data_IF_248010562359
#
_entry.id   IF_248010562359
#
_cell.length_a   1.000
_cell.length_b   1.000
_cell.length_c   1.000
_cell.angle_alpha   90.00
_cell.angle_beta   90.00
_cell.angle_gamma   90.00
#
_symmetry.space_group_name_H-M   'P 1'
#
loop_
_entity.id
_entity.type
_entity.pdbx_description
1 polymer ?
#
# COMPACT_ATOMS: atom_id res chain seq x y z
N UNK A 1 -14.23 19.74 27.74
CA UNK A 1 -14.23 18.43 27.23
C UNK A 1 -13.07 18.45 25.87
N UNK A 2 -11.83 18.09 25.94
CA UNK A 2 -10.69 17.99 24.89
C UNK A 2 -10.29 16.75 24.84
N UNK A 3 -10.66 15.78 25.46
CA UNK A 3 -10.19 14.24 25.25
C UNK A 3 -10.53 13.62 24.14
N UNK A 4 -12.01 13.44 23.69
CA UNK A 4 -12.39 13.30 22.04
C UNK A 4 -11.71 13.85 21.02
N UNK A 5 -11.50 15.36 21.23
CA UNK A 5 -10.82 15.56 20.16
C UNK A 5 -9.32 15.56 19.78
N UNK A 6 -8.53 15.60 20.81
CA UNK A 6 -7.14 15.01 20.84
C UNK A 6 -6.49 13.36 20.71
N UNK A 7 -7.93 13.26 21.29
CA UNK A 7 -7.64 11.30 21.14
C UNK A 7 -7.74 11.30 19.16
N UNK A 8 -9.15 11.82 18.87
CA UNK A 8 -9.02 11.99 17.02
C UNK A 8 -7.88 11.88 16.29
N UNK A 9 -7.29 13.41 16.86
CA UNK A 9 -6.08 13.83 16.37
C UNK A 9 -4.59 12.97 16.92
N UNK A 10 -4.37 12.34 17.79
CA UNK A 10 -3.44 10.95 17.82
C UNK A 10 -3.56 9.52 16.85
N UNK A 11 -4.67 9.58 16.77
CA UNK A 11 -5.71 8.29 15.65
C UNK A 11 -4.71 8.83 14.57
N UNK A 12 -5.61 9.76 14.27
CA UNK A 12 -4.66 10.24 13.06
C UNK A 12 -3.12 10.72 12.68
N UNK A 13 -2.34 10.74 13.18
CA UNK A 13 -1.29 11.28 13.37
C UNK A 13 -0.14 9.87 13.60
N UNK A 14 -1.04 8.72 14.19
CA UNK A 14 -0.24 7.61 14.70
C UNK A 14 -1.03 6.71 13.29
N UNK A 15 -1.73 6.96 12.52
CA UNK A 15 -2.68 6.45 11.53
C UNK A 15 -1.38 6.88 10.03
N UNK A 16 -1.00 8.34 9.75
CA UNK A 16 -0.48 8.90 8.76
C UNK A 16 0.98 8.19 9.07
N UNK A 17 1.13 7.75 10.40
CA UNK A 17 3.32 7.68 10.35
C UNK A 17 3.44 6.33 10.21
N UNK A 18 2.41 5.50 10.39
CA UNK A 18 2.37 3.75 10.58
C UNK A 18 2.12 3.69 9.20
N UNK A 19 1.38 4.64 8.18
CA UNK A 19 0.99 4.31 7.11
C UNK A 19 2.52 4.14 6.40
N UNK A 20 2.62 6.04 6.13
CA UNK A 20 4.05 5.71 5.53
C UNK A 20 5.05 5.08 6.14
N UNK A 21 5.24 4.88 7.32
CA UNK A 21 6.37 3.43 7.36
C UNK A 21 6.61 2.28 6.75
N UNK A 22 4.50 2.15 6.97
CA UNK A 22 4.54 0.79 6.01
C UNK A 22 5.11 1.31 4.95
N UNK A 23 4.34 2.35 3.76
CA UNK A 23 4.47 2.25 2.89
C UNK A 23 5.97 2.29 2.31
N UNK A 24 7.30 2.94 3.36
CA UNK A 24 8.36 3.02 2.97
C UNK A 24 9.29 1.08 3.20
N UNK A 25 8.45 1.00 3.86
CA UNK A 25 8.86 -0.84 3.68
C UNK A 25 8.54 -1.38 1.92
N UNK A 26 7.19 -1.37 1.89
CA UNK A 26 6.88 -1.85 0.20
C UNK A 26 8.19 -1.11 -0.35
N UNK A 27 7.97 -0.14 -0.43
CA UNK A 27 8.97 0.45 -1.38
C UNK A 27 10.04 -0.15 -1.76
N UNK A 28 10.94 -0.55 -0.35
CA UNK A 28 12.30 -1.05 -0.19
C UNK A 28 12.15 -2.70 -0.75
N UNK A 29 10.96 -3.17 -0.27
CA UNK A 29 10.98 -4.49 -0.47
C UNK A 29 10.88 -5.16 -2.23
N UNK A 30 10.06 -3.60 -2.97
CA UNK A 30 9.93 -3.76 -4.51
C UNK A 30 11.04 -3.17 -5.26
N UNK A 31 11.95 -2.61 -4.46
CA UNK A 31 12.89 -2.14 -5.06
C UNK A 31 13.31 -0.54 -5.41
N UNK A 32 12.68 0.26 -4.89
CA UNK A 32 12.37 1.53 -5.23
C UNK A 32 12.09 2.40 -3.41
N UNK A 33 12.64 3.98 -3.79
CA UNK A 33 12.97 4.48 -2.88
C UNK A 33 11.71 4.98 -2.24
N UNK A 34 11.95 5.76 -1.45
CA UNK A 34 10.19 6.74 -0.51
C UNK A 34 9.76 7.55 -1.66
N UNK A 35 10.79 8.34 -2.04
CA UNK A 35 10.53 9.71 -3.20
C UNK A 35 9.68 9.04 -4.07
N UNK A 36 9.68 7.43 -4.13
CA UNK A 36 8.53 7.09 -5.55
C UNK A 36 7.18 7.23 -4.44
N UNK A 37 7.12 7.29 -3.59
CA UNK A 37 5.68 7.06 -2.87
C UNK A 37 5.25 8.38 -2.89
N UNK A 38 3.70 8.25 -2.68
CA UNK A 38 2.66 9.54 -2.11
C UNK A 38 1.89 8.85 -1.09
N UNK A 39 0.71 9.60 -0.98
CA UNK A 39 -0.22 9.42 0.03
C UNK A 39 -1.27 10.40 0.14
N UNK A 40 -2.54 9.79 0.22
CA UNK A 40 -3.10 10.21 0.50
C UNK A 40 -4.67 10.27 1.52
N UNK A 41 -4.29 11.06 2.88
CA UNK A 41 -4.95 10.57 4.18
C UNK A 41 -6.42 10.51 4.17
N UNK A 42 -7.27 11.25 3.15
CA UNK A 42 -8.28 11.21 3.06
C UNK A 42 -9.15 10.13 2.69
N UNK A 43 -10.78 9.99 3.10
CA UNK A 43 -11.29 8.64 3.31
C UNK A 43 -11.74 8.68 1.83
N UNK A 44 -11.17 6.67 0.91
CA UNK A 44 -10.72 6.70 1.81
C UNK A 44 -8.94 6.87 1.89
N UNK A 45 -8.50 6.37 2.63
CA UNK A 45 -6.82 6.86 2.43
C UNK A 45 -6.40 5.82 1.13
N UNK A 46 -5.28 6.20 0.82
CA UNK A 46 -4.64 5.53 -0.18
C UNK A 46 -2.85 5.84 -0.74
N UNK A 47 -2.35 5.25 -1.41
CA UNK A 47 -0.94 4.66 -1.03
C UNK A 47 -0.68 4.65 -2.44
N UNK A 48 0.45 5.18 -3.24
CA UNK A 48 0.96 5.17 -4.52
C UNK A 48 2.62 4.47 -4.51
N UNK A 49 2.91 3.59 -5.14
CA UNK A 49 4.55 3.66 -5.05
C UNK A 49 4.61 3.06 -6.94
N UNK A 50 5.36 4.06 -7.62
CA UNK A 50 6.00 4.41 -8.71
C UNK A 50 7.17 3.58 -8.57
N UNK A 51 7.04 2.57 -9.92
CA UNK A 51 8.12 1.23 -10.21
C UNK A 51 8.95 2.10 -11.03
N UNK A 52 9.64 1.77 -11.25
CA UNK A 52 11.10 2.25 -11.81
C UNK A 52 11.24 0.98 -13.29
N UNK A 53 9.99 0.85 -13.45
CA UNK A 53 10.01 -0.92 -14.55
C UNK A 53 8.83 -0.79 -15.45
N UNK A 54 8.49 -1.23 -16.43
CA UNK A 54 7.71 -1.59 -17.13
C UNK A 54 7.63 -3.07 -17.01
N UNK A 55 6.62 -4.10 -17.81
CA UNK A 55 5.88 -5.33 -17.94
C UNK A 55 6.42 -5.39 -19.08
N UNK A 56 6.96 -6.64 -19.51
CA UNK A 56 7.91 -7.01 -20.78
C UNK A 56 6.55 -6.89 -21.98
N UNK A 57 5.19 -6.91 -21.70
CA UNK A 57 4.59 -7.25 -22.96
C UNK A 57 3.47 -5.53 -22.86
N UNK A 58 4.11 -4.96 -22.25
CA UNK A 58 3.45 -3.30 -21.67
C UNK A 58 4.50 -2.63 -21.24
N UNK A 59 5.61 -2.35 -22.66
CA UNK A 59 6.88 -1.41 -22.29
C UNK A 59 6.55 -0.16 -22.68
N UNK A 60 5.41 0.04 -23.57
CA UNK A 60 4.98 1.98 -23.42
C UNK A 60 4.45 2.30 -22.40
N UNK A 61 3.97 1.54 -21.10
CA UNK A 61 3.40 1.98 -19.91
C UNK A 61 4.35 1.85 -18.55
N UNK A 62 3.84 2.92 -17.64
CA UNK A 62 4.33 2.54 -16.90
C UNK A 62 3.93 1.82 -15.55
N UNK A 63 5.02 1.03 -14.60
CA UNK A 63 4.28 -0.01 -13.77
C UNK A 63 3.76 1.07 -12.69
N UNK A 64 3.24 0.98 -11.91
CA UNK A 64 2.92 1.22 -9.89
C UNK A 64 2.12 0.18 -9.19
N UNK A 65 2.30 0.32 -8.19
CA UNK A 65 1.09 0.17 -7.31
C UNK A 65 0.53 1.20 -6.13
N UNK A 66 -1.04 0.65 -6.09
CA UNK A 66 -1.73 1.28 -5.60
C UNK A 66 -1.98 0.62 -4.61
N UNK A 67 -2.15 1.06 -3.15
CA UNK A 67 -2.93 0.52 -2.26
C UNK A 67 -4.26 1.36 -1.81
N UNK A 68 -5.34 1.33 -1.40
CA UNK A 68 -6.52 1.89 -0.33
C UNK A 68 -6.90 0.89 0.57
N UNK A 69 -7.26 1.90 1.78
CA UNK A 69 -7.81 1.07 3.08
C UNK A 69 -8.94 0.47 2.96
N UNK A 70 -9.68 0.08 1.53
CA UNK A 70 -11.18 -0.37 1.11
C UNK A 70 -10.21 -2.49 0.16
N UNK A 71 -9.74 -1.50 -0.09
CA UNK A 71 -9.26 -2.94 -1.37
C UNK A 71 -8.11 -3.59 -1.39
N UNK A 72 -6.89 -2.87 -0.39
CA UNK A 72 -5.74 -3.03 -0.50
C UNK A 72 -4.52 -3.00 -1.55
N UNK A 73 -3.67 -3.56 -2.14
CA UNK A 73 -2.78 -3.37 -2.59
C UNK A 73 -3.31 -3.99 -4.29
N UNK A 74 -3.00 -3.11 -5.72
CA UNK A 74 -3.39 -3.57 -6.85
C UNK A 74 -1.86 -3.20 -7.53
N UNK A 75 -1.68 -3.83 -9.01
CA UNK A 75 -1.10 -3.52 -9.94
C UNK A 75 -1.35 -2.50 -10.77
N UNK A 76 -1.12 -1.44 -11.52
CA UNK A 76 -1.55 -0.17 -12.75
C UNK A 76 -1.01 -0.33 -13.29
N UNK A 77 -1.29 0.14 -14.11
CA UNK A 77 -0.14 0.56 -15.82
C UNK A 77 -1.01 2.12 -16.06
N UNK A 78 0.20 2.54 -16.39
CA UNK A 78 -0.25 4.27 -16.75
C UNK A 78 0.26 4.63 -18.39
N UNK A 79 -0.36 4.73 -19.22
CA UNK A 79 0.19 4.97 -19.99
C UNK A 79 1.45 6.42 -20.34
N UNK A 80 2.20 6.03 -21.37
CA UNK A 80 3.39 7.03 -20.79
C UNK A 80 2.89 8.49 -21.49
N UNK A 81 2.22 8.69 -22.36
CA UNK A 81 1.67 10.11 -22.75
C UNK A 81 0.36 10.49 -21.83
N UNK A 82 0.50 10.13 -20.35
CA UNK A 82 -0.79 10.45 -19.52
C UNK A 82 -2.21 9.60 -20.03
N UNK A 83 -3.19 9.78 -19.27
CA UNK A 83 -4.34 8.93 -19.45
C UNK A 83 -4.44 8.22 -18.02
N UNK A 84 -5.74 7.55 -18.12
CA UNK A 84 -6.12 6.85 -16.89
C UNK A 84 -5.60 5.43 -16.80
N UNK A 85 -5.02 5.38 -15.68
CA UNK A 85 -4.43 4.25 -15.21
C UNK A 85 -5.77 2.97 -15.57
N UNK A 86 -4.78 1.48 -15.55
CA UNK A 86 -5.70 0.56 -15.62
C UNK A 86 -5.18 -0.33 -14.88
N UNK A 87 -6.35 -1.12 -13.92
CA UNK A 87 -5.35 -2.04 -12.93
C UNK A 87 -5.63 -2.80 -13.66
N UNK A 88 -4.83 -4.23 -13.72
CA UNK A 88 -3.93 -5.16 -14.17
C UNK A 88 -4.30 -6.41 -12.97
N UNK A 89 -3.61 -6.55 -11.74
CA UNK A 89 -4.24 -7.44 -10.65
C UNK A 89 -4.46 -7.01 -9.20
N UNK A 90 -5.56 -7.49 -8.58
CA UNK A 90 -5.55 -7.26 -6.95
C UNK A 90 -4.40 -8.11 -6.41
N UNK A 91 -4.16 -8.06 -5.12
CA UNK A 91 -2.77 -8.64 -4.62
C UNK A 91 -3.84 -9.69 -3.88
N UNK A 92 -5.35 -9.05 -3.20
CA UNK A 92 -6.17 -10.27 -2.29
C UNK A 92 -5.74 -10.70 -1.11
N UNK A 93 -5.56 -11.78 -1.22
CA UNK A 93 -5.43 -12.23 0.31
C UNK A 93 -6.17 -12.15 1.74
N UNK A 94 -6.24 -12.39 2.66
CA UNK A 94 -6.98 -12.57 3.84
C UNK A 94 -6.39 -10.93 4.55
N UNK A 95 -5.38 -9.99 4.23
CA UNK A 95 -4.87 -8.90 5.17
C UNK A 95 -5.40 -7.81 3.92
N UNK A 96 -5.62 -6.43 4.46
CA UNK A 96 -5.63 -5.12 3.74
C UNK A 96 -4.19 -4.62 3.79
N UNK A 97 -3.64 -5.01 4.72
CA UNK A 97 -1.78 -4.79 5.11
C UNK A 97 -1.29 -6.07 5.26
N UNK A 98 -0.40 -6.55 3.88
CA UNK A 98 0.36 -7.59 3.86
C UNK A 98 2.04 -7.35 4.34
N UNK A 99 2.21 -8.36 4.28
CA UNK A 99 3.44 -7.84 4.86
C UNK A 99 4.24 -7.46 3.46
N UNK A 100 5.13 -6.50 3.05
CA UNK A 100 5.74 -5.82 2.28
C UNK A 100 6.46 -6.97 1.33
N UNK A 101 7.32 -8.12 1.67
CA UNK A 101 7.28 -9.15 1.37
C UNK A 101 6.30 -9.81 -0.04
N UNK A 102 5.03 -9.72 0.68
CA UNK A 102 3.64 -10.44 0.04
C UNK A 102 3.71 -9.38 -1.70
N UNK A 103 3.68 -8.49 -1.09
CA UNK A 103 3.59 -7.41 -2.38
C UNK A 103 4.84 -7.28 -3.21
N UNK A 104 6.18 -7.80 -2.68
CA UNK A 104 7.03 -7.90 -3.81
C UNK A 104 6.79 -8.97 -4.63
N UNK A 105 6.05 -10.41 -4.12
CA UNK A 105 6.21 -11.55 -4.41
C UNK A 105 4.90 -11.29 -5.35
N UNK A 106 4.09 -10.39 -5.16
CA UNK A 106 2.90 -10.15 -5.77
C UNK A 106 3.19 -9.69 -7.45
N UNK A 107 3.93 -9.11 -7.04
CA UNK A 107 4.98 -8.53 -8.48
C UNK A 107 5.95 -9.29 -8.93
N UNK A 108 6.46 -9.95 -8.14
CA UNK A 108 7.48 -10.58 -9.34
C UNK A 108 6.76 -11.88 -9.96
N UNK A 109 5.54 -11.97 -9.76
CA UNK A 109 4.98 -13.43 -10.10
C UNK A 109 4.15 -12.81 -11.42
N UNK A 110 3.51 -11.29 -11.09
CA UNK A 110 2.82 -10.96 -12.05
C UNK A 110 3.91 -10.28 -13.41
N UNK A 111 5.18 -10.10 -12.74
CA UNK A 111 6.49 -9.92 -14.32
C UNK A 111 6.18 -10.74 -14.98
N UNK A 112 7.07 -12.43 -13.97
CA UNK A 112 7.24 -13.46 -14.67
C UNK A 112 6.18 -14.75 -15.71
N UNK A 113 5.04 -14.08 -14.90
CA UNK A 113 4.07 -15.02 -15.50
C UNK A 113 2.61 -13.89 -15.78
N UNK A 114 2.62 -12.48 -15.68
CA UNK A 114 1.52 -11.73 -16.54
C UNK A 114 0.08 -12.01 -15.21
N UNK A 115 -0.86 -11.17 -15.52
CA UNK A 115 -1.57 -10.86 -15.03
C UNK A 115 -2.68 -13.14 -15.74
N UNK A 116 -3.17 -13.12 -14.23
CA UNK A 116 -3.48 -12.90 -13.33
C UNK A 116 -2.99 -13.12 -12.00
N UNK A 117 -2.06 -12.31 -11.67
CA UNK A 117 -0.73 -12.62 -10.68
C UNK A 117 -1.61 -12.88 -9.19
N UNK A 118 -3.03 -12.95 -9.16
CA UNK A 118 -3.90 -12.07 -7.90
C UNK A 118 -5.36 -12.48 -8.26
N UNK A 119 -5.80 -11.25 -8.67
CA UNK A 119 -7.70 -11.83 -9.06
C UNK A 119 -8.10 -10.71 -9.45
N UNK A 120 -8.69 -10.30 -10.44
CA UNK A 120 -9.26 -9.39 -11.51
C UNK A 120 -10.24 -8.49 -11.02
N UNK A 121 -11.11 -8.87 -9.34
CA UNK A 121 -12.23 -8.03 -8.82
C UNK A 121 -10.93 -8.30 -7.81
N UNK A 122 -11.48 -6.47 -7.59
CA UNK A 122 -11.08 -6.00 -6.17
C UNK A 122 -11.29 -6.66 -4.84
N UNK A 123 -11.05 -7.04 -3.82
CA UNK A 123 -11.45 -7.53 -2.54
C UNK A 123 -12.31 -6.47 -1.90
N UNK A 124 -12.98 -6.42 -1.25
CA UNK A 124 -13.53 -5.97 -0.07
C UNK A 124 -12.93 -6.21 1.21
N UNK A 125 -11.99 -5.28 2.01
CA UNK A 125 -11.35 -5.75 3.60
C UNK A 125 -12.23 -5.42 4.47
N UNK A 126 -12.79 -3.60 4.18
CA UNK A 126 -13.50 -2.98 5.33
C UNK A 126 -14.04 -1.71 4.67
N UNK A 127 -14.83 -1.46 5.67
CA UNK A 127 -15.19 -0.09 5.13
C UNK A 127 -13.91 1.36 5.30
N UNK A 128 -14.73 2.34 4.41
CA UNK A 128 -13.43 3.22 4.89
C UNK A 128 -13.63 3.63 6.29
N UNK A 129 -12.64 4.48 6.83
CA UNK A 129 -12.60 5.25 7.90
C UNK A 129 -11.96 4.72 8.73
N UNK A 130 -12.14 4.45 10.15
CA UNK A 130 -12.03 4.09 11.56
C UNK A 130 -10.87 3.34 11.13
N UNK A 131 -9.60 4.48 10.95
CA UNK A 131 -8.30 4.27 11.04
C UNK A 131 -7.92 3.53 12.17
N UNK A 132 -8.25 3.89 13.42
CA UNK A 132 -8.06 2.85 14.92
C UNK A 132 -7.47 1.48 14.99
N UNK A 133 -8.75 1.18 13.61
CA UNK A 133 -8.49 -0.54 13.84
C UNK A 133 -6.68 -0.47 13.26
N UNK A 134 -7.10 0.37 11.39
CA UNK A 134 -5.64 -0.12 10.75
C UNK A 134 -4.03 0.26 11.75
N UNK A 135 -4.52 1.35 12.94
CA UNK A 135 -3.19 1.86 13.69
C UNK A 135 -2.56 0.42 14.03
N UNK A 136 -3.41 -0.33 14.73
CA UNK A 136 -2.74 -1.37 15.63
C UNK A 136 -2.63 -2.44 14.60
N UNK A 137 -2.18 -2.27 13.04
CA UNK A 137 -1.79 -3.42 12.16
C UNK A 137 -0.75 -2.41 11.67
N UNK A 138 -0.31 -1.50 12.03
CA UNK A 138 0.57 -0.95 10.85
C UNK A 138 1.77 -0.73 11.48
N UNK A 139 3.05 -0.48 11.37
CA UNK A 139 4.64 -1.03 11.65
C UNK A 139 4.72 0.43 13.21
N UNK A 140 4.94 0.63 13.89
CA UNK A 140 5.19 1.13 15.24
C UNK A 140 6.56 2.10 15.28
N UNK A 141 6.50 3.37 14.38
CA UNK A 141 7.95 3.93 14.92
C UNK A 141 8.34 5.08 15.72
N UNK A 142 8.56 4.42 17.17
CA UNK A 142 8.65 5.46 17.81
C UNK A 142 9.79 6.35 17.92
N UNK A 143 9.98 7.11 19.00
CA UNK A 143 11.54 7.36 19.18
C UNK A 143 12.59 6.98 19.49
N UNK A 144 12.53 5.81 20.10
CA UNK A 144 13.42 4.69 19.66
C UNK A 144 13.65 3.78 18.45
N UNK A 145 12.82 3.74 17.49
CA UNK A 145 12.90 2.74 16.40
C UNK A 145 12.47 1.68 16.63
N UNK A 146 11.59 1.44 17.67
CA UNK A 146 11.11 0.09 17.22
C UNK A 146 9.35 -0.10 17.09
N UNK A 147 9.69 -1.93 16.42
CA UNK A 147 8.80 -1.82 16.48
C UNK A 147 7.81 -2.79 16.76
N UNK A 148 6.80 -2.94 16.65
CA UNK A 148 5.56 -3.61 17.49
C UNK A 148 6.03 -4.76 17.53
N UNK A 149 6.25 -5.54 19.05
CA UNK A 149 6.89 -6.99 19.10
C UNK A 149 5.61 -7.99 17.75
N UNK A 150 4.60 -7.37 18.05
CA UNK A 150 3.32 -8.34 17.54
C UNK A 150 3.20 -8.21 15.92
N UNK A 151 4.08 -7.37 15.45
CA UNK A 151 4.59 -7.81 14.01
C UNK A 151 5.57 -8.42 13.00
N UNK A 152 5.11 -9.96 13.03
CA UNK A 152 6.13 -10.71 13.36
C UNK A 152 6.67 -10.78 11.17
N UNK A 153 5.49 -10.25 10.96
CA UNK A 153 5.97 -10.22 9.24
C UNK A 153 6.79 -8.54 8.47
N UNK A 154 6.72 -7.84 9.17
CA UNK A 154 7.77 -6.87 9.17
C UNK A 154 9.19 -6.54 9.45
#
# INVERSE_FOLDING_TARGET
MNTLIGFGRDIEYHFARGLRAYLARVARAVGVGFESCSLDLDEPASGYVALDRTLPDRAAHDLALIWDEVHGWSAVVEPAGGGAAKVLAYLGGPEVLPPPRAVARFLEVLRLAGPPAGSFRAPVFRRAGHHEELVEWLPVTGPEGLLRPSSPAW
#
